data_IF_109157383517
#
_entry.id   IF_109157383517
#
_cell.length_a   1.000
_cell.length_b   1.000
_cell.length_c   1.000
_cell.angle_alpha   90.00
_cell.angle_beta   90.00
_cell.angle_gamma   90.00
#
_symmetry.space_group_name_H-M   'P 1'
#
loop_
_entity.id
_entity.type
_entity.pdbx_description
1 polymer ?
#
# COMPACT_ATOMS: atom_id res chain seq x y z
N UNK A 1 3.44 3.06 5.70
CA UNK A 1 3.04 4.56 6.87
C UNK A 1 4.23 4.10 7.72
N UNK A 2 4.16 2.86 8.27
CA UNK A 2 4.98 2.42 9.74
C UNK A 2 6.39 2.51 9.17
N UNK A 3 6.80 1.78 8.09
CA UNK A 3 8.35 2.05 7.50
C UNK A 3 8.95 3.99 7.34
N UNK A 4 8.00 4.19 7.09
CA UNK A 4 7.93 6.27 6.63
C UNK A 4 7.97 6.83 8.34
N UNK A 5 7.30 6.38 9.50
CA UNK A 5 7.97 6.79 10.40
C UNK A 5 8.41 6.28 11.12
N UNK A 6 9.47 5.57 11.19
CA UNK A 6 10.49 4.85 11.42
C UNK A 6 11.99 5.23 10.90
N UNK A 7 11.77 6.06 9.67
CA UNK A 7 12.81 6.17 8.78
C UNK A 7 13.11 7.62 8.37
N UNK A 8 11.56 8.54 8.78
CA UNK A 8 11.62 9.62 8.69
C UNK A 8 12.70 10.89 9.18
N UNK A 9 13.15 10.24 10.07
CA UNK A 9 14.45 10.85 10.72
C UNK A 9 15.79 11.05 9.72
N UNK A 10 15.62 9.96 9.36
CA UNK A 10 16.63 9.78 8.22
C UNK A 10 16.82 10.50 6.76
N UNK A 11 15.67 10.13 6.59
CA UNK A 11 15.52 10.90 5.17
C UNK A 11 13.47 11.44 5.05
N UNK A 12 13.42 12.56 4.57
CA UNK A 12 11.71 12.89 4.97
C UNK A 12 11.14 12.97 3.52
N UNK A 13 12.31 12.46 2.64
CA UNK A 13 12.01 12.28 1.27
C UNK A 13 11.44 10.90 0.72
N UNK A 14 10.88 10.20 1.87
CA UNK A 14 10.52 8.76 1.33
C UNK A 14 9.02 8.96 0.80
N UNK A 15 8.78 8.51 -0.50
CA UNK A 15 7.72 8.88 -0.51
C UNK A 15 6.44 6.90 -1.03
N UNK A 16 5.63 7.45 -0.71
CA UNK A 16 4.85 5.89 -0.73
C UNK A 16 4.16 6.31 -2.04
N UNK A 17 4.53 5.27 -3.10
CA UNK A 17 4.15 5.78 -4.52
C UNK A 17 2.82 4.96 -4.89
N UNK A 18 2.07 3.69 -4.90
CA UNK A 18 1.28 3.44 -4.94
C UNK A 18 0.58 2.26 -4.48
N UNK A 19 -0.70 2.65 -4.11
CA UNK A 19 -1.74 1.20 -2.60
C UNK A 19 -2.62 0.93 -3.68
N UNK A 20 -2.45 0.17 -3.93
CA UNK A 20 -3.32 -0.54 -5.26
C UNK A 20 -4.33 -2.06 -4.31
N UNK A 21 -5.55 -2.35 -4.18
CA UNK A 21 -6.42 -3.59 -4.35
C UNK A 21 -5.68 -4.50 -5.34
N UNK A 22 -5.14 -6.16 -4.76
CA UNK A 22 -4.58 -6.46 -6.03
C UNK A 22 -5.48 -7.75 -5.31
N UNK A 23 -6.47 -7.84 -5.17
CA UNK A 23 -7.13 -9.29 -5.02
C UNK A 23 -8.37 -9.18 -3.62
N UNK A 24 -9.59 -9.76 -3.79
CA UNK A 24 -10.78 -9.63 -2.66
C UNK A 24 -11.60 -10.64 -3.41
N UNK A 25 -11.58 -11.26 -2.36
CA UNK A 25 -12.87 -12.70 -2.27
C UNK A 25 -13.90 -12.71 -1.73
N UNK A 26 -15.18 -13.12 -1.78
CA UNK A 26 -16.38 -12.83 -1.15
C UNK A 26 -17.36 -11.32 -1.64
N UNK A 27 -18.95 -11.81 -1.28
CA UNK A 27 -19.74 -10.72 -1.85
C UNK A 27 -19.98 -11.30 -3.14
N UNK A 28 -20.66 -10.24 -4.17
CA UNK A 28 -21.13 -10.77 -5.28
C UNK A 28 -20.47 -10.69 -6.39
N UNK A 29 -18.79 -10.47 -6.67
CA UNK A 29 -18.10 -10.38 -7.17
C UNK A 29 -16.77 -10.42 -6.31
N UNK A 30 -16.00 -11.56 -6.85
CA UNK A 30 -14.20 -11.34 -6.56
C UNK A 30 -13.59 -10.34 -7.62
N UNK A 31 -12.25 -10.12 -6.87
CA UNK A 31 -11.78 -8.85 -8.13
C UNK A 31 -10.00 -9.45 -7.88
N UNK A 32 -9.60 -9.70 -8.87
CA UNK A 32 -8.39 -10.32 -8.86
C UNK A 32 -7.50 -8.98 -9.97
N UNK A 33 -6.41 -8.52 -9.67
CA UNK A 33 -5.74 -7.78 -10.63
C UNK A 33 -4.72 -8.79 -11.24
N UNK A 34 -4.60 -8.80 -12.36
CA UNK A 34 -3.24 -9.15 -13.18
C UNK A 34 -2.14 -8.24 -13.52
#
# INVERSE_FOLDING_TARGET
>A
LTIYDMCKSFSKDIIIESTRLIKKTGGKNDFSRQ
#
